data_IF_878633425452
#
_entry.id   IF_878633425452
#
_cell.length_a   1.000
_cell.length_b   1.000
_cell.length_c   1.000
_cell.angle_alpha   90.00
_cell.angle_beta   90.00
_cell.angle_gamma   90.00
#
_symmetry.space_group_name_H-M   'P 1'
#
loop_
_entity.id
_entity.type
_entity.pdbx_description
1 polymer ?
#
# COMPACT_ATOMS: atom_id res chain seq x y z
N UNK A 1 -17.57 -15.68 42.14
CA UNK A 1 -16.47 -16.49 41.57
C UNK A 1 -17.13 -17.35 40.60
N UNK A 2 -18.26 -18.28 40.64
CA UNK A 2 -18.50 -19.22 39.62
C UNK A 2 -19.25 -18.20 38.17
N UNK A 3 -19.95 -17.00 38.22
CA UNK A 3 -20.75 -16.46 37.52
C UNK A 3 -19.49 -15.74 36.72
N UNK A 4 -18.63 -15.28 37.59
CA UNK A 4 -17.65 -14.48 37.03
C UNK A 4 -16.33 -15.53 35.69
N UNK A 5 -16.44 -16.78 36.21
CA UNK A 5 -15.67 -17.53 35.43
C UNK A 5 -16.49 -18.24 34.25
N UNK A 6 -17.94 -18.50 34.08
CA UNK A 6 -18.81 -18.87 33.40
C UNK A 6 -19.25 -17.21 31.78
N UNK A 7 -19.00 -16.23 33.11
CA UNK A 7 -18.86 -15.10 31.71
C UNK A 7 -17.66 -14.87 31.06
N UNK A 8 -16.30 -15.45 31.95
CA UNK A 8 -15.66 -15.09 30.90
C UNK A 8 -14.98 -16.79 29.97
N UNK A 9 -15.86 -17.88 30.25
CA UNK A 9 -15.78 -18.74 29.37
C UNK A 9 -16.44 -18.55 28.17
N UNK A 10 -17.83 -18.23 29.04
CA UNK A 10 -18.88 -17.54 27.24
C UNK A 10 -18.17 -16.45 25.90
N UNK A 11 -17.17 -15.48 26.86
CA UNK A 11 -16.38 -14.70 26.06
C UNK A 11 -15.32 -15.43 25.20
N UNK A 12 -14.58 -16.16 25.83
CA UNK A 12 -13.56 -17.29 24.76
C UNK A 12 -14.07 -17.72 24.00
N UNK A 13 -15.32 -18.52 24.65
CA UNK A 13 -15.69 -19.18 23.42
C UNK A 13 -17.01 -18.65 22.20
N UNK A 14 -17.41 -17.81 22.15
CA UNK A 14 -17.77 -16.42 21.94
C UNK A 14 -16.68 -16.09 20.47
N UNK A 15 -15.23 -15.59 21.16
CA UNK A 15 -14.55 -15.43 20.11
C UNK A 15 -14.08 -16.10 19.48
N UNK A 16 -13.84 -17.59 20.16
CA UNK A 16 -13.53 -18.30 19.24
C UNK A 16 -14.48 -18.99 18.17
N UNK A 17 -15.86 -18.62 18.35
CA UNK A 17 -16.46 -18.87 17.32
C UNK A 17 -16.48 -17.87 16.21
N UNK A 18 -16.43 -16.65 16.69
CA UNK A 18 -16.48 -15.16 15.59
C UNK A 18 -15.28 -15.20 14.94
N UNK A 19 -13.91 -15.48 15.52
CA UNK A 19 -12.76 -16.02 14.68
C UNK A 19 -13.14 -16.97 14.03
N UNK A 20 -13.68 -18.36 13.86
CA UNK A 20 -13.91 -18.95 13.04
C UNK A 20 -14.76 -19.11 11.87
N UNK A 21 -15.66 -17.98 12.17
CA UNK A 21 -16.99 -17.32 10.85
C UNK A 21 -16.16 -16.15 9.91
N UNK A 22 -15.33 -15.06 10.92
CA UNK A 22 -15.11 -14.20 10.57
C UNK A 22 -14.78 -14.21 8.73
N UNK A 23 -15.44 -13.60 8.08
CA UNK A 23 -14.60 -13.66 6.81
C UNK A 23 -13.37 -12.58 6.69
N UNK A 24 -12.33 -13.41 5.28
CA UNK A 24 -11.47 -13.12 5.01
C UNK A 24 -11.83 -11.50 4.32
N UNK A 25 -11.50 -10.47 5.44
CA UNK A 25 -11.44 -9.05 5.37
C UNK A 25 -10.20 -8.66 4.24
N UNK A 26 -10.78 -7.90 3.01
CA UNK A 26 -9.64 -7.63 2.35
C UNK A 26 -9.40 -6.04 2.14
N UNK A 27 -8.20 -5.72 1.63
CA UNK A 27 -7.63 -4.10 1.74
C UNK A 27 -7.94 -3.96 0.13
N UNK A 28 -9.55 -2.98 0.21
CA UNK A 28 -10.13 -2.34 -1.09
C UNK A 28 -9.36 -1.28 -1.29
N UNK A 29 -9.44 -0.32 -0.59
CA UNK A 29 -8.78 1.14 -0.71
C UNK A 29 -7.61 1.31 -0.74
N UNK A 30 -7.59 2.23 -1.70
CA UNK A 30 -6.16 2.32 -1.93
C UNK A 30 -5.89 4.40 -1.68
N UNK A 31 -4.50 4.03 -0.98
CA UNK A 31 -4.07 5.45 -0.32
C UNK A 31 -2.61 5.46 -1.09
N UNK A 32 -2.91 7.04 -1.34
CA UNK A 32 -1.64 7.82 -2.12
C UNK A 32 -0.97 8.59 -0.98
N UNK A 33 0.42 8.19 -1.10
CA UNK A 33 1.48 9.10 0.16
C UNK A 33 2.79 9.77 -1.04
N UNK A 34 2.26 11.31 -1.29
CA UNK A 34 3.24 11.64 -1.81
C UNK A 34 4.03 12.07 -0.88
N UNK A 35 5.25 12.15 -1.31
CA UNK A 35 6.93 12.56 -0.43
C UNK A 35 7.42 14.01 -0.75
N UNK A 36 8.26 14.58 0.27
CA UNK A 36 9.10 15.48 -0.07
C UNK A 36 9.23 15.47 -1.38
N UNK A 37 10.00 14.66 -2.12
CA UNK A 37 11.02 14.49 -3.04
C UNK A 37 10.16 14.29 -4.18
N UNK A 38 8.93 14.24 -3.92
CA UNK A 38 7.98 14.09 -5.96
C UNK A 38 7.66 13.17 -5.87
N UNK A 39 8.06 12.01 -5.30
CA UNK A 39 7.46 10.35 -5.66
C UNK A 39 6.16 10.05 -4.92
N UNK A 40 5.70 9.81 -5.44
CA UNK A 40 4.23 8.60 -4.38
C UNK A 40 4.15 7.48 -4.39
N UNK A 41 3.89 7.09 -3.27
CA UNK A 41 3.66 5.37 -3.01
C UNK A 41 2.67 5.51 -2.69
N UNK A 42 1.56 3.90 -3.09
CA UNK A 42 0.22 3.50 -2.80
C UNK A 42 0.31 2.38 -2.15
N UNK A 43 -0.59 2.03 -1.13
CA UNK A 43 -1.09 0.91 -0.22
C UNK A 43 -2.58 0.86 -0.31
N UNK A 44 -3.02 -0.58 -0.19
CA UNK A 44 -4.13 -1.03 0.22
C UNK A 44 -4.35 -1.27 1.47
N UNK A 45 -5.41 -0.79 2.03
CA UNK A 45 -5.84 -0.74 3.40
C UNK A 45 -7.40 -1.20 3.19
N UNK A 46 -7.83 -1.56 4.54
CA UNK A 46 -9.15 -1.96 4.82
C UNK A 46 -9.48 -0.61 5.70
N UNK A 47 -10.91 0.21 5.46
CA UNK A 47 -11.48 1.17 6.41
C UNK A 47 -11.81 0.49 7.36
N UNK A 48 -11.72 1.00 8.62
CA UNK A 48 -12.51 0.23 9.95
C UNK A 48 -14.16 0.56 9.68
N UNK A 49 -15.13 1.13 8.68
CA UNK A 49 -16.09 0.85 8.46
C UNK A 49 -16.13 -0.35 7.61
N UNK A 50 -15.92 -0.65 6.43
CA UNK A 50 -15.32 -1.64 5.44
C UNK A 50 -15.29 -3.23 6.76
N UNK A 51 -14.53 -2.59 7.72
CA UNK A 51 -14.15 -4.09 8.83
C UNK A 51 -15.52 -3.97 9.42
N UNK A 52 -15.81 -2.95 10.24
CA UNK A 52 -17.51 -3.23 11.23
C UNK A 52 -18.17 -4.19 10.19
N UNK A 53 -18.84 -3.24 9.40
CA UNK A 53 -19.76 -3.78 8.36
C UNK A 53 -19.56 -5.41 8.11
N UNK A 54 -18.23 -5.73 7.68
CA UNK A 54 -18.67 -7.54 8.02
C UNK A 54 -18.31 -8.15 9.02
N UNK A 55 -17.89 -7.75 9.96
CA UNK A 55 -17.95 -8.32 11.38
C UNK A 55 -19.17 -8.20 12.05
N UNK A 56 -19.58 -7.08 12.68
CA UNK A 56 -20.45 -6.61 13.91
C UNK A 56 -21.42 -7.54 13.22
N UNK A 57 -22.51 -7.87 12.59
CA UNK A 57 -23.21 -8.97 11.90
C UNK A 57 -23.00 -10.19 12.85
N UNK A 58 -21.60 -10.77 12.86
CA UNK A 58 -21.33 -12.04 12.94
C UNK A 58 -20.74 -12.00 14.58
N UNK A 59 -20.10 -10.77 15.06
CA UNK A 59 -20.31 -10.74 16.47
C UNK A 59 -21.25 -10.86 17.36
N UNK A 60 -22.20 -10.03 16.80
CA UNK A 60 -23.86 -9.75 17.44
C UNK A 60 -24.34 -10.96 17.62
N UNK A 61 -24.39 -11.78 16.82
CA UNK A 61 -24.66 -13.57 16.84
C UNK A 61 -24.55 -13.82 18.15
N UNK A 62 -22.93 -13.52 17.92
CA UNK A 62 -22.50 -14.66 19.30
C UNK A 62 -22.72 -13.50 20.78
N UNK A 63 -23.33 -12.74 20.86
CA UNK A 63 -23.29 -11.83 21.96
C UNK A 63 -21.85 -10.91 22.27
N UNK A 64 -21.72 -10.46 21.29
CA UNK A 64 -20.52 -9.77 20.98
C UNK A 64 -20.29 -8.37 20.56
N UNK A 65 -20.01 -7.12 21.66
CA UNK A 65 -19.91 -5.50 21.02
C UNK A 65 -18.82 -4.84 21.32
N UNK A 66 -18.53 -4.14 20.66
CA UNK A 66 -17.54 -3.21 20.40
C UNK A 66 -17.76 -1.90 20.59
N UNK A 67 -16.45 -1.19 21.67
CA UNK A 67 -16.57 -0.30 21.93
C UNK A 67 -14.87 0.45 22.39
N UNK A 68 -14.79 1.57 22.22
CA UNK A 68 -13.75 2.60 22.12
C UNK A 68 -14.03 3.58 23.24
N UNK A 69 -12.70 3.61 24.40
CA UNK A 69 -12.17 4.38 25.34
C UNK A 69 -10.91 5.55 24.29
N UNK A 70 -11.06 6.87 24.86
CA UNK A 70 -10.43 7.41 23.81
C UNK A 70 -9.62 8.38 24.74
N UNK A 71 -8.15 8.88 24.47
CA UNK A 71 -7.15 9.78 24.88
C UNK A 71 -6.64 10.60 24.33
N UNK A 72 -6.52 12.05 24.94
CA UNK A 72 -5.45 12.66 23.96
C UNK A 72 -4.53 13.49 24.73
N UNK A 73 -2.82 13.65 24.24
CA UNK A 73 -1.85 14.03 24.74
C UNK A 73 -1.12 14.79 24.16
N UNK A 74 -0.88 15.79 24.05
CA UNK A 74 -0.46 17.36 23.13
C UNK A 74 -0.81 16.87 21.88
N UNK A 75 0.11 16.00 20.66
CA UNK A 75 0.15 15.88 19.30
C UNK A 75 -0.35 14.60 19.80
N UNK A 76 -0.96 13.30 20.15
CA UNK A 76 -1.29 11.98 19.74
C UNK A 76 -2.91 11.80 20.34
N UNK A 77 -3.21 11.11 19.77
CA UNK A 77 -4.72 10.45 20.55
C UNK A 77 -4.70 9.15 20.54
N UNK A 78 -5.02 7.94 21.66
CA UNK A 78 -4.94 6.81 21.38
C UNK A 78 -7.04 6.49 21.50
N UNK A 79 -6.94 4.99 20.91
CA UNK A 79 -8.05 4.73 21.30
C UNK A 79 -7.79 3.25 21.77
N UNK A 80 -8.62 2.51 23.25
CA UNK A 80 -8.43 1.63 23.67
C UNK A 80 -9.86 0.34 23.27
N UNK A 81 -9.86 -0.56 22.16
CA UNK A 81 -11.07 -1.15 21.93
C UNK A 81 -11.14 -2.06 22.95
N UNK A 82 -12.39 -2.36 23.24
CA UNK A 82 -13.02 -3.53 24.25
C UNK A 82 -13.98 -3.91 23.50
N UNK A 83 -13.91 -5.68 23.55
CA UNK A 83 -15.12 -6.33 23.04
C UNK A 83 -15.91 -6.91 24.18
N UNK A 84 -16.96 -6.83 24.37
CA UNK A 84 -17.79 -7.37 25.50
C UNK A 84 -18.72 -8.21 25.20
N UNK A 85 -18.77 -9.26 25.92
CA UNK A 85 -19.70 -10.24 26.24
C UNK A 85 -21.09 -10.13 26.90
N UNK A 86 -22.68 -10.56 26.18
CA UNK A 86 -23.21 -10.23 26.91
C UNK A 86 -23.65 -10.97 28.37
N UNK A 87 -22.54 -12.17 28.69
CA UNK A 87 -22.59 -12.22 29.92
C UNK A 87 -21.44 -11.37 30.98
N UNK A 88 -21.22 -10.22 30.65
CA UNK A 88 -20.69 -9.35 31.77
C UNK A 88 -18.91 -9.82 31.61
N UNK A 89 -18.64 -10.34 31.03
CA UNK A 89 -17.11 -10.56 30.55
C UNK A 89 -16.46 -9.33 29.21
N UNK A 90 -15.03 -8.65 29.48
CA UNK A 90 -14.87 -8.38 28.47
C UNK A 90 -13.01 -8.01 28.46
N UNK A 91 -12.48 -7.77 27.40
CA UNK A 91 -11.51 -7.78 27.18
C UNK A 91 -10.89 -6.34 26.48
N UNK A 92 -9.47 -5.66 26.61
CA UNK A 92 -9.31 -4.65 26.28
C UNK A 92 -8.23 -4.56 25.19
N UNK A 93 -7.77 -3.53 23.91
CA UNK A 93 -7.05 -4.02 23.38
C UNK A 93 -5.51 -3.04 24.66
N UNK A 94 -6.20 -2.86 25.30
CA UNK A 94 -4.81 -1.38 25.88
C UNK A 94 -4.82 -0.28 24.99
N UNK A 95 -4.38 0.80 25.45
CA UNK A 95 -4.58 1.95 24.66
C UNK A 95 -3.08 1.95 23.28
N UNK A 96 -3.72 2.05 22.36
CA UNK A 96 -2.98 2.66 20.90
C UNK A 96 -3.38 3.88 20.55
N UNK A 97 -1.43 4.18 21.09
CA UNK A 97 -1.08 5.67 20.70
C UNK A 97 -0.77 6.18 18.65
N UNK A 98 -1.60 7.08 18.42
CA UNK A 98 -1.49 7.36 17.01
C UNK A 98 -0.77 9.26 16.98
N UNK A 99 0.40 9.36 16.70
CA UNK A 99 0.75 11.10 16.32
C UNK A 99 -0.45 11.79 15.30
N UNK A 100 -0.97 13.30 15.76
CA UNK A 100 -2.02 13.47 15.12
C UNK A 100 -0.79 14.14 13.84
N UNK A 101 -0.86 13.89 12.79
CA UNK A 101 -0.65 14.45 11.73
C UNK A 101 0.12 16.30 11.86
N UNK A 102 1.02 16.26 11.77
CA UNK A 102 1.60 18.23 11.80
C UNK A 102 0.86 18.78 10.54
N UNK A 103 0.46 20.50 10.67
CA UNK A 103 -0.29 21.36 10.22
C UNK A 103 0.81 21.25 8.64
N UNK A 104 -0.04 21.02 7.45
CA UNK A 104 0.55 21.01 6.01
C UNK A 104 1.02 19.42 5.85
N UNK A 105 0.91 18.24 6.73
CA UNK A 105 1.67 16.96 6.13
C UNK A 105 0.51 16.34 5.34
N UNK A 106 -0.85 16.17 5.81
CA UNK A 106 -2.06 16.21 4.94
C UNK A 106 -2.71 17.18 3.98
N UNK A 107 -2.60 18.35 4.28
CA UNK A 107 -3.66 19.19 3.51
C UNK A 107 -4.70 19.41 4.60
N UNK A 108 -5.15 18.67 5.52
CA UNK A 108 -6.22 18.84 5.67
C UNK A 108 -6.51 19.61 7.00
N UNK A 109 -7.59 20.42 7.93
CA UNK A 109 -7.66 21.25 8.59
C UNK A 109 -7.48 20.63 10.22
N UNK A 110 -7.19 21.26 11.27
CA UNK A 110 -7.09 20.91 12.69
C UNK A 110 -7.71 19.92 13.44
N UNK A 111 -8.75 19.55 13.26
CA UNK A 111 -10.26 18.74 13.53
C UNK A 111 -9.93 17.65 12.29
N UNK A 112 -9.56 17.63 11.33
CA UNK A 112 -9.56 16.60 10.23
C UNK A 112 -8.38 15.63 10.66
N UNK A 113 -7.59 16.23 11.11
CA UNK A 113 -6.22 15.34 11.68
C UNK A 113 -6.26 14.71 12.64
N UNK A 114 -6.96 15.10 13.08
CA UNK A 114 -7.44 14.73 14.78
C UNK A 114 -8.30 13.36 14.58
N UNK A 115 -9.37 13.37 13.35
CA UNK A 115 -9.96 12.08 13.22
C UNK A 115 -9.25 11.71 12.00
N UNK A 116 -8.64 12.19 11.36
CA UNK A 116 -7.24 10.71 10.78
C UNK A 116 -6.78 9.74 11.81
N UNK A 117 -6.15 10.55 13.14
CA UNK A 117 -5.06 9.84 13.78
C UNK A 117 -6.26 9.15 14.74
N UNK A 118 -7.26 9.57 15.13
CA UNK A 118 -8.29 8.68 15.92
C UNK A 118 -8.60 7.04 15.14
N UNK A 119 -9.29 7.46 14.07
CA UNK A 119 -9.74 6.37 13.02
C UNK A 119 -8.35 5.23 12.87
N UNK A 120 -7.32 5.55 12.69
CA UNK A 120 -6.00 4.71 12.60
C UNK A 120 -5.83 3.82 13.86
N UNK A 121 -6.24 4.85 15.06
CA UNK A 121 -5.77 4.46 16.92
C UNK A 121 -7.19 3.03 16.62
N UNK A 122 -8.15 3.29 16.14
CA UNK A 122 -9.60 2.53 16.22
C UNK A 122 -9.76 1.51 15.45
N UNK A 123 -9.04 1.53 14.53
CA UNK A 123 -8.77 0.28 13.52
C UNK A 123 -7.97 -0.31 14.68
N UNK A 124 -6.21 -0.18 14.77
CA UNK A 124 -5.51 -1.07 15.14
C UNK A 124 -5.49 -1.28 16.59
N UNK A 125 -6.17 -0.71 17.64
CA UNK A 125 -6.81 -1.59 18.16
C UNK A 125 -7.53 -2.40 18.50
N UNK A 126 -8.78 -2.14 17.41
CA UNK A 126 -9.88 -3.34 16.87
C UNK A 126 -9.08 -4.63 17.03
N UNK A 127 -8.14 -4.50 15.71
CA UNK A 127 -7.10 -5.47 15.12
C UNK A 127 -6.70 -6.55 16.60
N UNK A 128 -6.17 -5.36 17.17
CA UNK A 128 -5.21 -6.14 18.51
C UNK A 128 -5.98 -7.18 19.15
N UNK A 129 -7.46 -6.50 19.67
CA UNK A 129 -8.34 -7.34 20.49
C UNK A 129 -9.21 -8.37 19.69
N UNK A 130 -9.67 -7.98 18.43
CA UNK A 130 -10.11 -9.15 17.68
C UNK A 130 -9.52 -9.93 16.96
N UNK A 131 -8.34 -10.26 17.16
CA UNK A 131 -7.14 -10.78 16.01
C UNK A 131 -7.52 -10.98 14.39
N UNK A 132 -8.01 -9.97 14.12
CA UNK A 132 -8.06 -9.78 12.70
C UNK A 132 -7.48 -9.18 12.22
N UNK A 133 -6.57 -9.73 10.69
CA UNK A 133 -6.04 -9.04 10.40
C UNK A 133 -6.21 -9.03 8.52
N UNK A 134 -6.50 -8.00 8.26
CA UNK A 134 -7.04 -7.79 7.10
C UNK A 134 -5.44 -8.12 5.98
N UNK A 135 -6.34 -8.66 4.69
CA UNK A 135 -5.03 -9.15 4.03
C UNK A 135 -5.37 -8.62 2.68
N UNK A 136 -4.15 -8.33 1.66
CA UNK A 136 -4.78 -8.81 0.33
C UNK A 136 -4.68 -9.96 -0.11
N UNK A 137 -5.62 -9.87 -1.50
CA UNK A 137 -6.32 -11.49 -2.13
C UNK A 137 -4.99 -12.70 -2.51
N UNK A 138 -3.74 -11.95 -2.08
CA UNK A 138 -2.47 -12.64 -2.65
C UNK A 138 -1.56 -12.36 -1.37
N UNK A 139 -1.27 -13.79 -0.78
CA UNK A 139 -0.49 -13.79 0.42
C UNK A 139 1.21 -13.35 0.43
N UNK A 140 1.39 -11.88 -0.56
CA UNK A 140 2.98 -12.22 -0.51
C UNK A 140 3.23 -10.85 -0.32
N UNK A 141 2.60 -10.58 1.35
CA UNK A 141 2.65 -9.21 1.68
C UNK A 141 3.81 -8.64 2.68
N UNK A 142 4.83 -9.85 3.57
CA UNK A 142 5.39 -9.79 4.15
C UNK A 142 7.13 -8.95 3.88
N UNK A 143 6.69 -8.55 2.28
CA UNK A 143 8.46 -8.27 1.86
C UNK A 143 7.67 -6.75 1.36
N UNK A 144 6.69 -6.03 1.19
CA UNK A 144 6.47 -4.84 0.59
C UNK A 144 6.26 -3.90 0.97
N UNK A 145 6.22 -3.61 2.77
CA UNK A 145 5.41 -2.80 3.49
C UNK A 145 6.14 -2.36 4.63
N UNK A 146 7.22 -2.61 5.01
CA UNK A 146 8.19 -1.98 6.12
C UNK A 146 8.04 -0.11 6.08
N UNK A 147 7.49 0.25 7.00
CA UNK A 147 8.02 1.55 7.14
C UNK A 147 9.80 1.62 7.24
N UNK A 148 10.21 2.50 6.25
CA UNK A 148 11.57 2.51 6.64
C UNK A 148 11.71 2.84 8.20
N UNK A 149 12.45 1.99 8.67
CA UNK A 149 12.82 1.88 10.49
C UNK A 149 14.32 2.81 10.20
N UNK A 150 13.73 4.03 10.90
CA UNK A 150 14.73 4.95 11.33
C UNK A 150 15.63 4.16 12.36
N UNK A 151 16.84 3.48 12.22
CA UNK A 151 17.78 2.81 12.64
C UNK A 151 18.95 3.89 12.20
N UNK A 152 19.28 4.47 13.61
CA UNK A 152 20.47 5.10 12.52
C UNK A 152 21.54 4.24 13.32
N UNK A 153 23.04 4.89 12.08
CA UNK A 153 23.91 4.65 12.41
C UNK A 153 24.63 2.96 12.18
N UNK A 154 25.37 2.91 11.10
CA UNK A 154 26.63 2.33 10.86
C UNK A 154 27.01 2.49 9.56
N UNK A 155 28.03 2.75 9.17
CA UNK A 155 28.88 2.54 7.69
C UNK A 155 29.30 1.48 7.30
N UNK A 156 29.14 0.43 6.46
CA UNK A 156 29.24 -0.61 6.64
C UNK A 156 29.05 -1.54 4.78
N UNK A 157 30.29 -1.26 3.81
CA UNK A 157 30.03 -1.94 2.95
C UNK A 157 28.79 -1.89 1.70
N UNK A 158 29.08 -1.42 0.56
CA UNK A 158 28.32 -1.36 -0.59
C UNK A 158 28.61 -3.11 -0.95
N UNK A 159 28.02 -4.03 -0.93
CA UNK A 159 27.98 -4.85 -1.94
C UNK A 159 26.82 -4.55 -2.93
N UNK A 160 27.53 -4.45 -4.14
CA UNK A 160 26.96 -4.32 -5.62
C UNK A 160 26.63 -5.90 -5.72
N UNK A 161 25.19 -6.07 -5.13
CA UNK A 161 24.52 -7.29 -5.89
C UNK A 161 23.95 -6.87 -7.04
N UNK A 162 24.55 -7.44 -7.83
CA UNK A 162 24.24 -7.55 -9.41
C UNK A 162 22.92 -8.24 -9.84
N UNK A 163 22.31 -7.84 -9.93
CA UNK A 163 20.50 -7.89 -10.50
C UNK A 163 20.57 -9.37 -11.49
N UNK A 164 20.27 -10.84 -10.54
CA UNK A 164 20.21 -11.92 -11.60
C UNK A 164 19.47 -11.95 -12.58
N UNK A 165 20.21 -11.89 -13.96
CA UNK A 165 20.13 -11.80 -15.23
C UNK A 165 18.56 -12.66 -15.52
N UNK A 166 17.57 -12.19 -15.35
CA UNK A 166 16.90 -12.96 -15.77
C UNK A 166 16.49 -13.17 -17.47
N UNK A 167 15.88 -14.26 -17.52
CA UNK A 167 15.75 -14.19 -19.56
C UNK A 167 15.51 -13.04 -20.26
N UNK A 168 16.05 -12.36 -20.93
CA UNK A 168 16.10 -11.32 -21.90
C UNK A 168 14.47 -11.21 -22.83
N UNK A 169 13.81 -12.79 -22.71
CA UNK A 169 12.61 -12.74 -23.57
C UNK A 169 11.84 -12.43 -23.07
N UNK A 170 11.68 -12.63 -21.34
CA UNK A 170 10.41 -12.21 -20.01
C UNK A 170 9.95 -10.86 -20.46
N UNK A 171 8.73 -10.62 -20.36
CA UNK A 171 8.25 -9.05 -20.25
C UNK A 171 8.43 -8.53 -19.10
N UNK A 172 8.99 -7.22 -19.17
CA UNK A 172 8.92 -6.48 -17.67
C UNK A 172 7.95 -6.47 -16.68
N UNK A 173 8.55 -6.51 -15.37
CA UNK A 173 7.91 -6.36 -13.99
C UNK A 173 7.17 -4.88 -13.99
N UNK A 174 5.93 -5.01 -13.35
CA UNK A 174 4.69 -3.97 -13.22
C UNK A 174 5.88 -2.72 -12.94
N UNK A 175 6.95 -3.06 -11.70
CA UNK A 175 8.21 -2.03 -10.87
C UNK A 175 8.71 -1.24 -12.62
N UNK A 176 8.84 -1.81 -13.18
CA UNK A 176 9.65 -1.13 -14.77
C UNK A 176 8.39 -0.59 -15.52
N UNK A 177 7.50 -0.94 -15.70
CA UNK A 177 6.66 -0.52 -16.50
C UNK A 177 6.15 0.75 -15.78
N UNK A 178 6.10 1.06 -14.38
CA UNK A 178 6.08 2.08 -13.70
C UNK A 178 7.54 2.96 -13.81
N UNK A 179 8.66 2.82 -13.86
CA UNK A 179 9.59 2.92 -14.34
C UNK A 179 9.63 4.07 -15.54
N UNK A 180 8.90 3.20 -16.86
CA UNK A 180 9.14 3.70 -17.84
C UNK A 180 7.92 4.68 -18.60
N UNK A 181 6.66 4.20 -17.77
CA UNK A 181 5.85 5.78 -17.77
C UNK A 181 6.13 7.02 -16.55
N UNK A 182 6.80 6.81 -15.84
CA UNK A 182 7.64 7.89 -14.84
C UNK A 182 8.58 9.06 -15.83
N UNK A 183 9.62 8.17 -16.69
CA UNK A 183 10.29 8.86 -17.36
C UNK A 183 9.74 9.23 -18.52
N UNK A 184 8.62 8.81 -19.14
CA UNK A 184 7.91 9.07 -20.22
C UNK A 184 7.24 10.71 -20.07
N UNK A 185 6.64 10.30 -18.80
CA UNK A 185 5.62 11.50 -18.57
C UNK A 185 7.04 12.83 -18.06
N UNK A 186 7.96 12.56 -17.09
CA UNK A 186 9.27 13.32 -16.59
C UNK A 186 9.50 14.51 -18.20
N UNK A 187 9.70 13.54 -19.41
CA UNK A 187 10.15 14.27 -20.63
C UNK A 187 8.87 14.47 -21.78
N UNK A 188 7.83 14.42 -21.36
CA UNK A 188 6.93 14.82 -22.03
C UNK A 188 6.11 14.64 -23.23
N UNK A 189 6.54 13.22 -23.13
CA UNK A 189 5.87 12.74 -24.22
C UNK A 189 4.68 12.45 -23.83
N UNK A 190 3.82 12.35 -25.26
CA UNK A 190 2.19 11.85 -25.51
C UNK A 190 2.13 10.41 -25.71
N UNK A 191 0.84 10.51 -25.64
CA UNK A 191 0.51 8.45 -25.15
C UNK A 191 1.35 8.53 -26.72
N UNK A 192 0.47 8.99 -27.85
CA UNK A 192 0.73 8.93 -29.12
C UNK A 192 2.18 8.57 -29.84
N UNK A 193 3.21 9.67 -28.79
CA UNK A 193 4.77 9.39 -29.22
C UNK A 193 4.83 8.07 -28.72
N UNK A 194 3.99 7.63 -27.47
CA UNK A 194 4.91 6.41 -26.62
C UNK A 194 4.18 4.94 -27.64
N UNK A 195 3.10 5.30 -28.11
CA UNK A 195 2.39 4.52 -29.23
C UNK A 195 3.24 3.86 -30.29
N UNK A 196 3.46 5.36 -31.02
CA UNK A 196 4.47 5.33 -32.55
C UNK A 196 6.17 4.55 -31.91
N UNK A 197 6.75 5.05 -30.74
CA UNK A 197 8.09 4.49 -30.45
C UNK A 197 7.97 2.94 -30.29
N UNK A 198 6.70 2.30 -29.17
CA UNK A 198 6.77 0.88 -29.35
C UNK A 198 6.35 0.30 -30.25
N UNK A 199 5.51 0.84 -31.33
CA UNK A 199 5.26 0.42 -32.81
C UNK A 199 6.24 -0.07 -33.17
N UNK A 200 7.18 0.83 -33.41
CA UNK A 200 8.76 1.08 -34.32
C UNK A 200 9.35 -0.48 -33.55
N UNK A 201 9.20 -0.62 -32.20
CA UNK A 201 9.91 -1.66 -31.85
C UNK A 201 9.18 -3.38 -31.62
N UNK A 202 8.12 -3.36 -32.60
CA UNK A 202 7.09 -4.15 -32.92
C UNK A 202 6.42 -4.59 -31.35
N UNK A 203 6.46 -3.95 -30.47
CA UNK A 203 5.76 -4.04 -29.46
C UNK A 203 4.57 -3.01 -29.06
N UNK A 204 3.71 -4.58 -28.76
CA UNK A 204 2.23 -3.66 -28.60
C UNK A 204 1.60 -2.97 -27.72
N UNK A 205 1.83 -3.15 -26.59
CA UNK A 205 1.93 -1.93 -25.21
C UNK A 205 2.87 -2.27 -24.04
N UNK A 206 2.72 -1.19 -23.68
CA UNK A 206 3.76 -1.05 -22.82
C UNK A 206 4.43 -2.14 -21.27
N UNK A 207 3.73 -2.87 -21.61
CA UNK A 207 3.70 -4.62 -20.24
C UNK A 207 4.08 -5.99 -21.07
N UNK A 208 4.27 -5.61 -22.49
CA UNK A 208 4.78 -6.27 -23.66
C UNK A 208 6.20 -5.95 -23.70
N UNK A 209 7.04 -4.50 -23.12
CA UNK A 209 8.20 -4.51 -23.01
C UNK A 209 9.54 -6.07 -22.83
N UNK A 210 10.09 -6.50 -23.77
CA UNK A 210 11.01 -7.80 -23.19
C UNK A 210 11.96 -6.70 -22.23
N UNK A 211 12.34 -7.66 -21.14
CA UNK A 211 13.37 -7.24 -20.50
C UNK A 211 14.50 -6.91 -21.03
N UNK A 212 15.39 -7.29 -22.12
CA UNK A 212 16.58 -7.30 -22.36
C UNK A 212 16.49 -5.82 -23.75
N UNK A 213 15.00 -5.38 -23.92
CA UNK A 213 14.84 -3.82 -24.53
C UNK A 213 14.66 -2.90 -24.14
N UNK A 214 14.27 -3.05 -22.41
CA UNK A 214 13.83 -2.04 -21.45
C UNK A 214 14.93 -0.60 -21.51
N UNK A 215 16.38 -1.01 -21.42
CA UNK A 215 17.29 0.01 -20.86
C UNK A 215 17.08 1.16 -22.48
N UNK A 216 16.99 0.30 -23.97
CA UNK A 216 17.54 1.10 -24.98
C UNK A 216 16.01 2.27 -25.07
N UNK A 217 15.27 1.28 -24.81
CA UNK A 217 13.48 2.48 -24.76
C UNK A 217 13.86 3.11 -23.53
N UNK A 218 14.66 3.33 -22.23
CA UNK A 218 14.69 4.14 -21.58
C UNK A 218 15.40 5.18 -22.14
N UNK A 219 16.45 4.67 -22.12
CA UNK A 219 17.30 5.88 -23.29
C UNK A 219 17.05 6.86 -24.11
N UNK A 220 16.00 5.98 -25.04
CA UNK A 220 15.28 6.63 -26.05
C UNK A 220 14.27 7.85 -25.47
N UNK A 221 13.82 7.54 -24.45
CA UNK A 221 12.79 8.20 -24.03
C UNK A 221 13.31 9.24 -22.92
N UNK A 222 14.58 9.21 -22.29
CA UNK A 222 15.39 10.04 -22.08
C UNK A 222 15.73 11.81 -22.67
N UNK A 223 15.84 11.16 -24.12
CA UNK A 223 16.76 12.04 -25.04
C UNK A 223 15.46 12.76 -25.51
N UNK A 224 14.29 12.56 -24.75
CA UNK A 224 12.87 13.50 -25.43
C UNK A 224 12.39 13.02 -26.38
N UNK A 225 11.15 13.17 -26.37
CA UNK A 225 9.70 13.00 -27.95
C UNK A 225 10.44 13.78 -28.96
N UNK A 226 10.89 14.97 -28.56
CA UNK A 226 11.06 15.86 -29.99
C UNK A 226 12.08 15.15 -30.85
N UNK A 227 13.70 14.98 -30.25
CA UNK A 227 15.00 14.50 -30.65
C UNK A 227 14.59 13.41 -31.47
N UNK A 228 13.80 12.03 -30.52
CA UNK A 228 12.94 11.06 -31.64
C UNK A 228 12.38 11.20 -32.74
N UNK A 229 11.21 12.11 -32.83
CA UNK A 229 10.48 12.51 -34.05
C UNK A 229 11.46 12.96 -35.00
N UNK A 230 12.65 13.71 -34.63
CA UNK A 230 13.15 14.17 -35.86
C UNK A 230 14.14 13.40 -36.40
N UNK A 231 14.48 12.41 -35.62
CA UNK A 231 15.64 11.37 -36.08
C UNK A 231 13.86 10.51 -36.52
N UNK A 232 13.50 10.10 -36.58
CA UNK A 232 12.44 9.23 -37.44
C UNK A 232 12.09 10.28 -38.48
N UNK A 233 11.63 10.89 -38.63
CA UNK A 233 11.64 11.99 -39.79
C UNK A 233 12.70 12.47 -41.15
N UNK A 234 14.06 12.03 -39.90
CA UNK A 234 15.24 11.89 -41.23
C UNK A 234 15.29 10.45 -41.50
N UNK A 235 14.74 9.61 -41.30
CA UNK A 235 14.50 7.85 -42.15
C UNK A 235 16.15 7.74 -42.41
N UNK A 236 16.31 6.08 -42.34
CA UNK A 236 17.44 5.50 -43.15
C UNK A 236 17.87 6.08 -44.29
N UNK A 237 18.09 6.77 -45.03
CA UNK A 237 17.89 7.31 -46.08
C UNK A 237 19.66 7.95 -46.07
N UNK A 238 20.78 7.55 -45.71
CA UNK A 238 22.21 8.60 -45.70
C UNK A 238 23.72 7.58 -45.88
N UNK A 239 22.97 6.18 -45.84
CA UNK A 239 23.98 5.18 -46.52
C UNK A 239 24.23 4.39 -47.28
N UNK A 240 24.13 4.81 -48.07
CA UNK A 240 24.18 4.42 -49.29
C UNK A 240 24.79 5.39 -50.90
N UNK A 241 25.57 5.65 -50.86
CA UNK A 241 26.22 6.17 -52.22
C UNK A 241 27.32 7.44 -51.55
N UNK A 242 28.43 6.71 -51.73
CA UNK A 242 29.96 6.49 -52.03
C UNK A 242 30.62 6.09 -53.38
N UNK A 243 31.31 6.36 -54.51
CA UNK A 243 31.47 5.48 -55.13
C UNK A 243 33.00 4.90 -54.60
#
# INVERSE_FOLDING_TARGET
>A
RVQANQARQAWYDAMAEFQRQCPRILKTRKASISTKGGSSFGYLYAPLDDILDEVQPIMGEYGLSVSWAHEYKENSVSADCKISHALGHSEKSGAVWIPIPAPGETGATGPQRVGIAMTYAKRYSFEAVSGIQPSRGDDNDASRNAPPSSSQGQPGRVEDEGGAAGDPSTTITEGQNRKFWAIARGEKWSDADIHDLLTSKQIEDSTKIPRGALDGILDTLKGGAKAWREKIAKGPAGEAARP
#
